data_IF_867750016344
#
_entry.id   IF_867750016344
#
_cell.length_a   1.000
_cell.length_b   1.000
_cell.length_c   1.000
_cell.angle_alpha   90.00
_cell.angle_beta   90.00
_cell.angle_gamma   90.00
#
_symmetry.space_group_name_H-M   'P 1'
#
loop_
_entity.id
_entity.type
_entity.pdbx_description
1 polymer ?
#
# COMPACT_ATOMS: atom_id res chain seq x y z
N UNK A 1 20.96 16.06 -2.15
CA UNK A 1 20.12 16.31 -3.24
C UNK A 1 18.52 15.41 -2.53
N UNK A 2 17.99 16.51 -1.64
CA UNK A 2 16.96 15.90 -0.88
C UNK A 2 15.27 16.48 -1.71
N UNK A 3 15.13 15.26 -2.15
CA UNK A 3 13.49 15.68 -3.21
C UNK A 3 12.48 15.51 -2.21
N UNK A 4 12.02 16.05 -1.53
CA UNK A 4 11.12 15.25 -0.45
C UNK A 4 10.14 16.79 0.00
N UNK A 5 9.19 16.69 -0.89
CA UNK A 5 8.06 17.63 -0.64
C UNK A 5 6.31 17.52 -0.71
N UNK A 6 6.57 16.04 -1.49
CA UNK A 6 5.02 16.52 -2.66
C UNK A 6 4.26 14.43 -2.46
N UNK A 7 5.39 13.69 -1.95
CA UNK A 7 4.74 12.38 -1.92
C UNK A 7 4.47 11.71 -0.85
N UNK A 8 2.68 11.33 -0.27
CA UNK A 8 2.48 10.74 0.66
C UNK A 8 2.86 9.65 1.26
N UNK A 9 3.52 8.86 1.59
CA UNK A 9 3.47 7.63 1.91
C UNK A 9 1.99 6.97 2.38
N UNK A 10 1.33 6.60 1.64
CA UNK A 10 -0.20 6.27 2.17
C UNK A 10 0.08 4.13 2.46
N UNK A 11 -0.55 4.40 3.20
CA UNK A 11 -0.78 2.75 3.83
C UNK A 11 -2.01 2.27 3.80
N UNK A 12 -2.69 1.53 2.79
CA UNK A 12 -4.24 0.48 2.95
C UNK A 12 -3.64 -0.87 3.04
N UNK A 13 -4.82 -1.03 3.89
CA UNK A 13 -5.29 -2.81 4.43
C UNK A 13 -6.29 -3.05 3.55
N UNK A 14 -5.87 -4.32 2.63
CA UNK A 14 -6.26 -4.91 1.47
C UNK A 14 -7.19 -6.14 1.99
N UNK A 15 -6.79 -6.72 3.15
CA UNK A 15 -7.37 -7.85 3.43
C UNK A 15 -6.52 -8.81 4.12
N UNK A 16 -6.92 -10.02 4.62
CA UNK A 16 -5.80 -10.95 5.18
C UNK A 16 -5.31 -12.02 4.02
N UNK A 17 -3.78 -12.13 4.33
CA UNK A 17 -2.84 -12.99 3.58
C UNK A 17 -3.08 -14.13 3.63
N UNK A 18 -3.88 -14.77 4.04
CA UNK A 18 -4.73 -16.10 3.86
C UNK A 18 -5.65 -16.16 2.94
N UNK A 19 -5.94 -15.14 2.49
CA UNK A 19 -7.22 -15.13 1.40
C UNK A 19 -6.09 -14.37 0.15
N UNK A 20 -5.87 -13.71 0.50
CA UNK A 20 -5.38 -12.80 -0.63
C UNK A 20 -3.40 -13.50 -0.67
N UNK A 21 -3.00 -14.16 -1.53
CA UNK A 21 -2.15 -14.91 -1.99
C UNK A 21 -0.58 -14.03 -2.79
N UNK A 22 -1.53 -13.20 -3.50
CA UNK A 22 -0.78 -12.19 -3.93
C UNK A 22 -0.94 -10.98 -3.80
N UNK A 23 -0.71 -10.43 -2.62
CA UNK A 23 -0.75 -9.15 -1.53
C UNK A 23 -0.21 -7.89 -2.77
N UNK A 24 1.51 -8.49 -3.10
CA UNK A 24 1.89 -7.45 -3.92
C UNK A 24 1.24 -7.00 -5.22
N UNK A 25 1.13 -7.70 -6.24
CA UNK A 25 0.39 -7.81 -7.34
C UNK A 25 -1.05 -7.34 -7.46
N UNK A 26 -2.01 -7.31 -6.01
CA UNK A 26 -3.02 -6.80 -5.75
C UNK A 26 -3.33 -5.12 -5.51
N UNK A 27 -1.84 -5.00 -4.53
CA UNK A 27 -1.66 -3.27 -4.10
C UNK A 27 -1.39 -2.84 -5.88
N UNK A 28 -0.46 -3.21 -6.43
CA UNK A 28 0.10 -2.93 -7.86
C UNK A 28 -1.15 -2.43 -8.46
N UNK A 29 -2.25 -3.39 -9.27
CA UNK A 29 -3.14 -3.68 -9.63
C UNK A 29 -4.29 -2.22 -9.19
N UNK A 30 -4.69 -2.18 -7.89
CA UNK A 30 -5.36 -0.83 -7.33
C UNK A 30 -5.08 0.10 -6.87
N UNK A 31 -3.57 0.43 -7.00
CA UNK A 31 -3.11 1.76 -6.18
C UNK A 31 -1.62 2.23 -7.42
N UNK A 32 -1.45 1.09 -8.06
CA UNK A 32 -0.57 1.35 -9.49
C UNK A 32 0.95 1.10 -9.32
N UNK A 33 1.71 0.61 -10.44
CA UNK A 33 2.83 -0.28 -10.71
C UNK A 33 3.85 0.23 -9.25
N UNK A 34 3.59 1.30 -8.75
CA UNK A 34 4.60 1.90 -7.82
C UNK A 34 4.16 1.33 -6.30
N UNK A 35 3.19 0.82 -6.13
CA UNK A 35 2.73 0.51 -4.87
C UNK A 35 3.68 -0.90 -4.45
N UNK A 36 3.51 -0.93 -3.21
CA UNK A 36 4.50 -2.47 -2.73
C UNK A 36 3.24 -3.02 -1.92
N UNK A 37 3.11 -4.11 -1.68
CA UNK A 37 2.46 -4.87 -0.84
C UNK A 37 3.41 -5.83 -0.06
N UNK A 38 3.14 -5.53 1.15
CA UNK A 38 3.51 -6.60 2.06
C UNK A 38 2.41 -7.50 3.21
N UNK A 39 2.99 -8.66 3.33
CA UNK A 39 1.77 -9.12 4.16
C UNK A 39 2.61 -9.25 5.88
N UNK A 40 2.14 -8.49 6.83
CA UNK A 40 2.30 -8.12 8.29
C UNK A 40 1.61 -9.35 8.75
N UNK A 41 2.76 -10.33 9.00
CA UNK A 41 1.85 -11.58 9.68
C UNK A 41 2.59 -11.26 11.44
N UNK A 42 2.09 -10.56 11.82
CA UNK A 42 2.18 -10.09 13.74
C UNK A 42 0.98 -10.93 13.80
N UNK A 43 0.84 -11.95 14.14
CA UNK A 43 0.32 -12.88 15.13
C UNK A 43 -0.80 -13.77 14.21
N UNK A 44 -0.88 -14.10 12.98
CA UNK A 44 -1.97 -14.95 12.71
C UNK A 44 -1.88 -15.79 11.05
N UNK A 45 -2.75 -15.34 10.58
CA UNK A 45 -3.15 -15.43 8.99
C UNK A 45 -2.53 -14.08 8.14
N UNK A 46 -1.84 -13.09 9.00
CA UNK A 46 -1.13 -12.23 8.09
C UNK A 46 -2.03 -10.46 7.42
N UNK A 47 -1.80 -9.82 7.63
CA UNK A 47 -3.08 -8.70 6.88
C UNK A 47 -1.57 -8.04 5.73
N UNK A 48 -2.36 -8.41 4.92
CA UNK A 48 -1.93 -7.40 3.36
C UNK A 48 -2.11 -5.97 3.68
N UNK A 49 -1.22 -5.40 3.57
CA UNK A 49 -0.23 -4.16 3.84
C UNK A 49 -0.33 -3.88 2.42
N UNK A 50 -0.77 -2.29 1.59
CA UNK A 50 -0.25 -1.83 0.40
C UNK A 50 0.25 -0.60 1.10
N UNK A 51 1.64 -0.39 0.84
CA UNK A 51 2.24 0.97 0.89
C UNK A 51 2.00 1.56 -0.31
N UNK A 52 1.66 2.38 -0.55
CA UNK A 52 2.13 3.65 -2.73
C UNK A 52 1.85 4.52 -2.00
N UNK A 53 2.88 5.40 -3.11
CA UNK A 53 3.09 6.74 -2.94
C UNK A 53 2.08 7.58 -3.34
N UNK A 54 1.15 8.40 -2.80
CA UNK A 54 0.01 9.02 -3.46
C UNK A 54 0.21 10.17 -3.75
N UNK A 55 0.10 11.26 -4.88
CA UNK A 55 0.31 12.15 -5.27
C UNK A 55 -1.17 13.05 -4.49
N UNK A 56 -0.64 13.83 -3.89
CA UNK A 56 -1.30 14.48 -2.46
C UNK A 56 -2.87 14.71 -2.77
N UNK A 57 -2.98 14.36 -1.20
CA UNK A 57 -4.66 14.47 -1.67
C UNK A 57 -5.06 15.97 -2.06
N UNK A 58 -5.71 16.16 -3.39
CA UNK A 58 -6.04 17.43 -3.81
C UNK A 58 -6.99 17.55 -2.15
N UNK A 59 -6.91 19.14 -1.35
CA UNK A 59 -7.39 19.72 -0.73
C UNK A 59 -8.62 19.68 -1.30
N UNK A 60 -9.49 19.11 -0.30
CA UNK A 60 -10.86 18.98 -0.83
C UNK A 60 -11.60 20.63 -0.91
N UNK A 61 -11.84 20.71 -2.17
CA UNK A 61 -12.36 22.00 -2.22
C UNK A 61 -13.91 22.32 -1.76
#
# INVERSE_FOLDING_TARGET
MAKALNKIWDASVLGSCGVITDCSGTCKTKFGQDASGDCDRDGGVGTCVCGYSCPSPHPHM
#
